data_IF_231081478682
#
_entry.id   IF_231081478682
#
_cell.length_a   1.000
_cell.length_b   1.000
_cell.length_c   1.000
_cell.angle_alpha   90.00
_cell.angle_beta   90.00
_cell.angle_gamma   90.00
#
_symmetry.space_group_name_H-M   'P 1'
#
loop_
_entity.id
_entity.type
_entity.pdbx_description
1 polymer ?
#
# COMPACT_ATOMS: atom_id res chain seq x y z
N UNK A 1 -4.14 -6.91 -0.60
CA UNK A 1 -3.82 -7.99 0.46
C UNK A 1 -2.77 -7.61 1.76
N UNK A 2 -1.86 -6.30 1.26
CA UNK A 2 -1.50 -5.77 2.52
C UNK A 2 -1.79 -4.83 3.32
N UNK A 3 -2.82 -3.90 2.69
CA UNK A 3 -3.88 -2.64 3.49
C UNK A 3 -4.56 -3.43 4.38
N UNK A 4 -5.85 -4.71 3.99
CA UNK A 4 -6.22 -5.06 5.01
C UNK A 4 -5.25 -6.40 6.20
N UNK A 5 -4.71 -6.35 5.68
CA UNK A 5 -3.39 -7.10 6.66
C UNK A 5 -3.01 -6.25 7.59
N UNK A 6 -2.68 -5.21 6.94
CA UNK A 6 -2.34 -3.86 8.12
C UNK A 6 -3.32 -2.94 9.11
N UNK A 7 -4.40 -3.01 8.42
CA UNK A 7 -5.41 -2.78 8.77
C UNK A 7 -5.78 -3.23 10.25
N UNK A 8 -6.01 -4.69 9.99
CA UNK A 8 -5.92 -5.53 10.99
C UNK A 8 -4.69 -5.97 12.13
N UNK A 9 -3.84 -5.23 11.70
CA UNK A 9 -2.78 -5.18 12.23
C UNK A 9 -3.46 -4.37 13.39
N UNK A 10 -3.57 -2.49 12.84
CA UNK A 10 -3.62 -1.91 13.81
C UNK A 10 -4.92 -1.99 14.46
N UNK A 11 -6.15 -2.34 14.26
CA UNK A 11 -7.32 -3.04 14.60
C UNK A 11 -6.96 -3.72 16.02
N UNK A 12 -5.90 -4.73 15.96
CA UNK A 12 -5.63 -5.60 17.24
C UNK A 12 -4.71 -5.00 18.49
N UNK A 13 -3.88 -3.43 18.28
CA UNK A 13 -3.18 -2.63 18.88
C UNK A 13 -3.98 -1.70 19.20
N UNK A 14 -5.55 -1.50 18.61
CA UNK A 14 -5.95 -0.17 18.96
C UNK A 14 -5.83 0.83 19.53
N UNK A 15 -6.12 1.79 20.48
CA UNK A 15 -5.77 2.72 20.24
C UNK A 15 -4.32 3.07 20.56
N UNK A 16 -3.33 2.19 21.09
CA UNK A 16 -1.85 2.23 20.51
C UNK A 16 -1.33 2.49 19.20
N UNK A 17 -2.18 2.05 17.73
CA UNK A 17 -1.94 2.23 16.70
C UNK A 17 -2.41 4.04 16.24
N UNK A 18 -2.45 4.89 17.15
CA UNK A 18 -2.74 6.15 17.22
C UNK A 18 -0.62 7.03 17.08
N UNK A 19 0.06 6.11 18.09
CA UNK A 19 1.04 6.44 18.00
C UNK A 19 1.90 5.88 16.90
N UNK A 20 3.14 6.49 16.37
CA UNK A 20 3.80 6.24 15.63
C UNK A 20 4.91 5.44 15.96
N UNK A 21 5.66 5.01 16.76
CA UNK A 21 6.12 4.09 17.48
C UNK A 21 5.80 2.64 17.56
N UNK A 22 4.07 2.80 17.38
CA UNK A 22 3.54 1.25 18.24
C UNK A 22 3.65 0.01 17.21
N UNK A 23 4.30 -1.02 17.57
CA UNK A 23 4.24 -2.34 16.50
C UNK A 23 5.30 -2.92 17.69
N UNK A 24 5.46 -4.48 17.29
CA UNK A 24 6.44 -5.31 18.01
C UNK A 24 8.01 -4.37 17.84
N UNK A 25 9.11 -4.97 18.72
CA UNK A 25 10.24 -4.43 18.44
C UNK A 25 11.02 -5.30 17.73
N UNK A 26 10.76 -6.17 17.23
CA UNK A 26 11.29 -7.65 15.81
C UNK A 26 9.96 -7.80 15.25
N UNK A 27 9.88 -8.39 13.95
CA UNK A 27 8.92 -9.19 12.53
C UNK A 27 9.77 -8.72 11.74
N UNK A 28 9.28 -9.74 10.77
CA UNK A 28 9.22 -9.82 9.34
C UNK A 28 8.05 -9.10 8.54
N UNK A 29 7.97 -7.69 8.72
CA UNK A 29 7.12 -6.73 8.15
C UNK A 29 6.92 -6.40 6.78
N UNK A 30 6.10 -6.29 5.91
CA UNK A 30 6.59 -6.05 4.05
C UNK A 30 7.13 -5.01 4.11
N UNK A 31 8.19 -4.99 3.88
CA UNK A 31 9.09 -4.18 3.42
C UNK A 31 10.23 -3.50 4.36
N UNK A 32 10.28 -4.09 5.74
CA UNK A 32 11.12 -3.51 6.64
C UNK A 32 11.99 -3.79 6.77
N UNK A 33 12.38 -5.20 5.51
CA UNK A 33 13.73 -5.46 5.38
C UNK A 33 14.61 -3.85 4.47
N UNK A 34 13.89 -3.51 3.90
CA UNK A 34 14.06 -2.36 3.33
C UNK A 34 14.44 -1.25 3.83
N UNK A 35 13.90 -1.33 4.90
CA UNK A 35 13.59 -0.02 5.63
C UNK A 35 14.82 0.79 6.25
N UNK A 36 15.67 1.89 5.70
CA UNK A 36 16.67 2.61 6.42
C UNK A 36 15.81 3.75 7.13
N UNK A 37 15.65 3.62 8.44
CA UNK A 37 15.08 4.53 9.49
C UNK A 37 15.67 5.80 9.38
N UNK A 38 15.14 6.71 8.96
CA UNK A 38 15.57 8.07 9.43
C UNK A 38 15.99 8.65 11.23
N UNK A 39 17.43 9.13 11.20
CA UNK A 39 17.51 9.49 12.68
C UNK A 39 16.51 10.82 12.81
N UNK A 40 15.96 10.34 14.22
CA UNK A 40 14.87 11.45 14.19
C UNK A 40 13.73 10.83 13.81
N UNK A 41 13.24 10.28 13.42
CA UNK A 41 11.46 9.59 12.77
C UNK A 41 11.35 7.80 13.46
N UNK A 42 10.74 8.15 14.84
CA UNK A 42 10.23 6.70 15.07
C UNK A 42 9.31 6.01 15.03
N UNK A 43 9.44 6.08 13.65
CA UNK A 43 8.26 4.55 13.07
C UNK A 43 8.59 3.77 13.49
N UNK A 44 7.73 2.55 13.95
CA UNK A 44 7.88 1.50 14.04
C UNK A 44 8.07 0.81 12.53
N UNK A 45 8.58 -0.50 12.83
CA UNK A 45 8.85 -1.32 11.05
C UNK A 45 7.09 -1.76 10.64
N UNK A 46 6.13 -1.91 11.92
CA UNK A 46 4.71 -2.38 11.50
C UNK A 46 3.98 -0.56 10.68
N UNK A 47 4.56 0.19 11.38
CA UNK A 47 3.30 1.62 10.57
C UNK A 47 4.18 2.18 10.10
N UNK A 48 5.68 1.89 9.22
CA UNK A 48 6.12 1.98 8.14
C UNK A 48 5.69 1.32 7.47
N UNK A 49 5.09 -0.36 7.40
CA UNK A 49 4.79 -1.26 6.21
C UNK A 49 3.05 -0.86 6.44
N UNK A 50 2.44 -0.23 7.19
CA UNK A 50 1.05 0.32 7.20
C UNK A 50 0.96 1.55 6.22
N UNK A 51 1.83 2.46 6.15
CA UNK A 51 1.98 3.38 5.51
C UNK A 51 1.99 2.84 3.95
N UNK A 52 3.65 1.98 3.60
CA UNK A 52 3.56 1.39 2.94
C UNK A 52 2.52 0.80 1.82
N UNK A 53 2.22 0.24 2.48
CA UNK A 53 0.63 -0.87 2.10
C UNK A 53 -0.13 0.00 1.48
N UNK A 54 -0.21 2.05 1.77
CA UNK A 54 -1.16 2.40 0.98
C UNK A 54 -0.87 2.92 -0.46
N UNK A 55 0.32 3.30 -0.10
CA UNK A 55 1.28 3.91 -1.77
C UNK A 55 1.61 2.52 -2.69
N UNK A 56 1.12 1.25 -2.48
CA UNK A 56 1.16 0.03 -3.34
C UNK A 56 -0.12 -0.16 -4.80
N UNK A 57 -1.19 0.12 -4.15
CA UNK A 57 -2.35 0.45 -4.67
C UNK A 57 -2.19 1.84 -6.37
N UNK A 58 -0.99 2.58 -6.14
CA UNK A 58 -0.92 3.69 -6.53
C UNK A 58 0.38 3.36 -7.77
N UNK A 59 1.57 3.23 -6.93
CA UNK A 59 2.82 3.19 -6.95
C UNK A 59 3.04 2.33 -8.16
N UNK A 60 3.59 2.18 -9.67
CA UNK A 60 3.96 1.10 -10.91
C UNK A 60 2.08 1.21 -11.33
N UNK A 61 1.55 1.91 -11.17
CA UNK A 61 0.01 2.19 -11.59
C UNK A 61 -1.12 1.57 -11.48
N UNK A 62 -2.39 2.28 -11.32
CA UNK A 62 -3.43 2.60 -10.05
C UNK A 62 -4.26 0.39 -10.41
N UNK A 63 -4.58 0.28 -8.93
CA UNK A 63 -5.63 -1.04 -9.18
C UNK A 63 -6.16 -0.86 -9.80
N UNK A 64 -7.07 0.40 -10.34
CA UNK A 64 -8.27 0.28 -11.33
C UNK A 64 -7.09 0.53 -12.83
N UNK A 65 -6.27 1.05 -13.24
CA UNK A 65 -5.84 0.85 -14.39
C UNK A 65 -5.22 -1.03 -14.36
N UNK A 66 -4.63 -1.12 -13.77
CA UNK A 66 -4.07 -3.05 -13.74
C UNK A 66 -5.57 -3.62 -13.59
N UNK A 67 -6.49 -3.76 -13.11
CA UNK A 67 -7.65 -4.61 -13.72
C UNK A 67 -8.55 -3.93 -14.94
N UNK A 68 -8.44 -2.67 -15.62
CA UNK A 68 -8.36 -2.57 -17.27
C UNK A 68 -7.78 -3.57 -17.90
N UNK A 69 -6.35 -3.20 -17.89
CA UNK A 69 -5.32 -3.76 -18.51
C UNK A 69 -5.77 -5.58 -18.34
N UNK A 70 -6.11 -6.19 -17.44
CA UNK A 70 -6.63 -7.28 -17.15
C UNK A 70 -7.92 -7.75 -18.03
N UNK A 71 -8.93 -7.06 -18.00
CA UNK A 71 -10.00 -7.04 -18.79
C UNK A 71 -9.37 -7.17 -20.12
N UNK A 72 -8.75 -6.09 -20.63
CA UNK A 72 -8.74 -5.72 -21.99
C UNK A 72 -7.67 -6.85 -22.88
N UNK A 73 -7.00 -7.42 -22.17
CA UNK A 73 -5.70 -8.56 -22.39
C UNK A 73 -6.21 -9.85 -22.00
N UNK A 74 -6.67 -10.33 -20.79
CA UNK A 74 -6.65 -11.71 -20.46
C UNK A 74 -8.43 -11.84 -20.90
N UNK A 75 -9.34 -11.07 -21.01
CA UNK A 75 -10.33 -11.13 -20.71
C UNK A 75 -11.30 -10.83 -22.14
N UNK A 76 -10.90 -10.11 -23.06
CA UNK A 76 -11.00 -9.55 -24.26
C UNK A 76 -12.23 -8.37 -24.04
N UNK A 77 -11.96 -7.79 -22.52
CA UNK A 77 -13.30 -6.71 -22.53
C UNK A 77 -12.67 -5.51 -23.64
N UNK A 78 -13.61 -4.63 -24.21
CA UNK A 78 -13.68 -3.27 -24.72
C UNK A 78 -12.73 -2.74 -23.69
N UNK A 79 -11.72 -1.49 -24.52
CA UNK A 79 -10.96 -0.56 -24.24
C UNK A 79 -11.70 0.80 -23.61
N UNK A 80 -10.93 0.64 -21.96
CA UNK A 80 -11.73 1.89 -21.48
C UNK A 80 -11.77 3.17 -22.20
N UNK A 81 -12.54 3.76 -22.66
CA UNK A 81 -12.96 5.30 -22.87
C UNK A 81 -11.63 6.48 -23.13
N UNK A 82 -10.95 7.06 -23.31
CA UNK A 82 -10.35 7.52 -23.16
C UNK A 82 -10.83 8.85 -22.93
N UNK A 83 -10.30 9.55 -22.11
CA UNK A 83 -11.04 11.15 -21.35
C UNK A 83 -11.03 12.48 -22.37
N UNK A 84 -12.06 12.78 -22.66
CA UNK A 84 -12.90 13.67 -23.39
C UNK A 84 -11.24 15.20 -23.16
N UNK A 85 -10.50 15.10 -23.99
CA UNK A 85 -9.28 15.85 -23.56
C UNK A 85 -7.98 16.14 -23.94
N UNK A 86 -8.01 14.35 -23.90
CA UNK A 86 -6.66 13.71 -24.21
C UNK A 86 -6.23 13.92 -25.70
N UNK A 87 -5.96 14.85 -26.21
CA UNK A 87 -5.35 14.89 -27.39
C UNK A 87 -4.05 14.68 -27.63
N UNK A 88 -3.69 13.63 -28.78
CA UNK A 88 -2.15 12.93 -28.82
C UNK A 88 -0.87 13.88 -28.66
#
# INVERSE_FOLDING_TARGET
MHQRAMELALDIYGAHSMLIDTGPASGTWPGALREKRRAGYPASAMMSSFFFSRSETIWGGTSQIQRNIVGERVLGLPKEPKPVGGEK
#
